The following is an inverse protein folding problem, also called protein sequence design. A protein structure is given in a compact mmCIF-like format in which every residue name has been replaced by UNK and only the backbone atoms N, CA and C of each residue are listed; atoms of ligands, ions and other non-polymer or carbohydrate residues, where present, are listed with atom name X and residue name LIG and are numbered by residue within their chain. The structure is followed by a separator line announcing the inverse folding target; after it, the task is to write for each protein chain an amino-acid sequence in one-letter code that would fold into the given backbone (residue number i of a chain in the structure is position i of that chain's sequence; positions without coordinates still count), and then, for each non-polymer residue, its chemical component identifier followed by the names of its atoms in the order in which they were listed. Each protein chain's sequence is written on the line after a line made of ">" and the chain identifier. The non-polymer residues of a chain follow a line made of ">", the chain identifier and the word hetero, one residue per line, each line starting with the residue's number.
data_IF_206579592442
#
_entry.id   IF_206579592442
#
_cell.length_a   1.000
_cell.length_b   1.000
_cell.length_c   1.000
_cell.angle_alpha   90.00
_cell.angle_beta   90.00
_cell.angle_gamma   90.00
#
_symmetry.space_group_name_H-M   'P 1'
#
loop_
_entity.id
_entity.type
_entity.pdbx_description
1 polymer ?
#
# COMPACT_ATOMS: atom_id res chain seq x y z
N UNK A 1 10.04 9.18 50.32
CA UNK A 1 11.14 9.18 49.05
C UNK A 1 11.32 8.58 48.63
N UNK A 2 11.28 6.97 48.92
CA UNK A 2 11.86 5.95 48.23
C UNK A 2 10.48 5.23 47.22
N UNK A 3 9.53 5.04 47.68
CA UNK A 3 8.13 4.98 47.32
C UNK A 3 7.62 6.03 46.24
N UNK A 4 7.56 7.50 46.45
CA UNK A 4 7.98 8.50 45.51
C UNK A 4 8.51 8.39 44.37
N UNK A 5 9.59 8.28 44.28
CA UNK A 5 10.53 7.68 43.10
C UNK A 5 10.17 6.66 42.19
N UNK A 6 9.87 5.63 42.85
CA UNK A 6 9.34 4.21 42.44
C UNK A 6 7.80 4.58 41.50
N UNK A 7 6.96 5.43 41.95
CA UNK A 7 5.50 5.35 41.34
C UNK A 7 6.23 6.63 40.16
N UNK A 8 6.86 7.56 40.16
CA UNK A 8 7.27 8.17 39.26
C UNK A 8 7.81 7.39 37.67
N UNK A 9 8.82 6.31 38.07
CA UNK A 9 9.12 5.61 36.78
C UNK A 9 8.61 4.80 36.47
N UNK A 10 7.46 4.41 37.24
CA UNK A 10 5.95 3.86 36.80
C UNK A 10 5.59 4.76 35.60
N UNK A 11 5.27 5.60 36.40
CA UNK A 11 4.87 6.58 35.45
C UNK A 11 5.03 7.40 33.82
N UNK A 12 6.62 7.37 33.67
CA UNK A 12 7.27 7.87 33.12
C UNK A 12 7.68 6.27 31.82
N UNK A 13 7.50 4.89 32.56
CA UNK A 13 7.51 4.01 31.32
C UNK A 13 5.95 3.58 31.04
N UNK A 14 5.22 4.32 31.35
CA UNK A 14 3.50 4.29 30.61
C UNK A 14 3.82 4.96 29.51
N UNK A 15 4.00 6.33 29.68
CA UNK A 15 4.25 7.28 29.11
C UNK A 15 4.52 6.63 27.48
N UNK A 16 5.40 5.61 27.33
CA UNK A 16 6.16 5.19 26.26
C UNK A 16 6.09 4.03 25.66
N UNK A 17 4.68 3.73 25.94
CA UNK A 17 3.81 2.59 25.61
C UNK A 17 3.04 2.79 24.31
N UNK A 18 2.20 3.99 23.89
CA UNK A 18 1.72 4.53 23.48
C UNK A 18 1.69 4.57 22.12
N UNK A 19 2.75 3.58 20.99
CA UNK A 19 2.27 4.26 19.45
C UNK A 19 1.04 3.98 19.05
N UNK A 20 0.29 4.56 18.48
CA UNK A 20 -0.60 4.19 17.95
C UNK A 20 -0.16 3.74 16.46
N UNK A 21 -0.86 3.15 15.61
CA UNK A 21 -0.58 2.15 14.52
C UNK A 21 -1.66 3.28 13.69
N UNK A 22 -0.86 4.25 12.79
CA UNK A 22 -1.62 4.65 12.10
C UNK A 22 -2.44 4.19 11.05
N UNK A 23 -3.34 4.00 10.55
CA UNK A 23 -3.47 3.79 9.58
C UNK A 23 -2.90 3.46 7.85
N UNK A 24 -2.63 2.49 7.74
CA UNK A 24 -2.12 2.33 6.67
C UNK A 24 -2.55 1.15 5.65
N UNK A 25 -2.74 1.28 3.89
CA UNK A 25 -2.87 0.58 2.90
C UNK A 25 -1.24 -0.21 2.16
N UNK A 26 -1.03 -1.72 2.30
CA UNK A 26 0.33 -2.02 1.76
C UNK A 26 -0.23 -1.94 0.21
N UNK A 27 0.31 -1.38 -0.58
CA UNK A 27 0.28 -1.74 -1.78
C UNK A 27 1.47 -2.48 -2.60
N UNK A 28 2.37 -2.81 -2.17
CA UNK A 28 3.31 -3.71 -2.04
C UNK A 28 3.11 -5.41 -2.41
N UNK A 29 1.97 -5.47 -3.10
CA UNK A 29 1.18 -6.40 -3.35
C UNK A 29 1.31 -7.07 -4.91
N UNK A 30 0.92 -7.86 -5.30
CA UNK A 30 0.82 -8.47 -6.61
C UNK A 30 -0.48 -7.32 -7.52
N UNK A 31 0.03 -6.86 -8.16
CA UNK A 31 -0.57 -6.12 -9.66
C UNK A 31 -1.37 -7.12 -10.76
N UNK A 32 -2.29 -6.63 -11.18
CA UNK A 32 -2.23 -7.39 -12.52
C UNK A 32 -2.20 -6.65 -13.30
N UNK A 33 -0.99 -7.51 -14.73
CA UNK A 33 -0.13 -6.89 -15.59
C UNK A 33 -0.07 -7.44 -16.93
N UNK A 34 -0.15 -6.38 -18.11
CA UNK A 34 -0.52 -6.79 -19.45
C UNK A 34 0.94 -5.79 -20.47
N UNK A 35 1.19 -6.30 -21.15
CA UNK A 35 2.20 -5.70 -22.12
C UNK A 35 0.61 -4.95 -23.26
N UNK A 36 1.60 -4.35 -23.92
CA UNK A 36 0.33 -3.25 -25.18
C UNK A 36 0.30 -1.67 -24.28
N UNK A 37 -0.39 -1.24 -25.59
CA UNK A 37 -0.97 0.03 -25.37
C UNK A 37 -2.04 0.25 -25.37
N UNK A 38 -3.35 0.00 -24.56
CA UNK A 38 -5.07 -0.18 -24.83
C UNK A 38 -5.40 0.97 -24.07
N UNK A 39 -5.83 2.24 -24.32
CA UNK A 39 -6.30 2.71 -23.35
C UNK A 39 -7.67 2.59 -22.39
N UNK A 40 -8.77 1.53 -23.27
CA UNK A 40 -9.49 0.58 -22.27
C UNK A 40 -8.86 -0.10 -21.52
N UNK A 41 -7.81 -0.26 -20.72
CA UNK A 41 -7.24 -1.08 -20.19
C UNK A 41 -7.16 0.17 -18.58
N UNK A 42 -7.55 1.67 -18.44
CA UNK A 42 -8.21 2.43 -17.71
C UNK A 42 -9.09 2.23 -16.94
N UNK A 43 -10.40 1.53 -18.57
CA UNK A 43 -11.95 1.28 -17.69
C UNK A 43 -11.98 1.15 -16.66
N UNK A 44 -13.03 1.39 -15.72
CA UNK A 44 -13.12 0.73 -14.17
C UNK A 44 -13.83 -0.67 -14.13
N UNK A 45 -14.45 -0.75 -15.55
CA UNK A 45 -15.28 -1.78 -15.96
C UNK A 45 -14.38 -2.81 -16.28
N UNK A 46 -13.50 -2.70 -17.38
CA UNK A 46 -12.88 -3.06 -17.77
C UNK A 46 -12.37 -4.79 -16.78
N UNK A 47 -12.75 -5.77 -17.88
CA UNK A 47 -11.98 -7.50 -17.02
C UNK A 47 -10.44 -7.45 -17.16
N UNK A 48 -9.69 -7.08 -16.30
CA UNK A 48 -8.69 -7.75 -16.19
C UNK A 48 -8.50 -9.14 -15.64
N UNK A 49 -9.15 -10.00 -15.26
CA UNK A 49 -9.21 -11.78 -15.38
C UNK A 49 -8.11 -12.57 -15.83
N UNK A 50 -7.87 -12.09 -17.12
CA UNK A 50 -6.82 -12.64 -18.20
C UNK A 50 -5.30 -12.09 -18.07
N UNK A 51 -4.78 -10.84 -16.99
CA UNK A 51 -3.87 -10.48 -16.69
C UNK A 51 -3.24 -11.24 -15.57
N UNK A 52 -1.56 -11.27 -15.93
CA UNK A 52 -0.88 -11.61 -15.28
C UNK A 52 -0.45 -10.97 -13.78
N UNK A 53 -0.52 -11.90 -12.40
CA UNK A 53 -0.06 -11.58 -11.59
C UNK A 53 1.17 -10.86 -11.60
N UNK A 54 1.26 -10.01 -11.10
CA UNK A 54 2.96 -9.45 -11.45
C UNK A 54 3.60 -8.49 -9.70
N UNK A 55 4.86 -8.96 -9.38
CA UNK A 55 5.03 -8.18 -8.21
C UNK A 55 5.80 -6.61 -8.64
N UNK A 56 5.62 -5.71 -7.92
CA UNK A 56 5.55 -4.46 -7.53
C UNK A 56 7.01 -3.43 -6.94
N UNK A 57 8.08 -4.66 -6.73
CA UNK A 57 9.06 -4.26 -6.11
C UNK A 57 9.98 -4.39 -7.42
N UNK A 58 9.99 -4.22 -8.28
CA UNK A 58 11.52 -4.47 -9.43
C UNK A 58 10.43 -4.25 -10.99
N UNK A 59 10.93 -4.22 -11.78
CA UNK A 59 11.10 -3.91 -13.03
C UNK A 59 10.62 -5.03 -13.77
N UNK A 60 9.37 -4.90 -14.67
CA UNK A 60 9.33 -6.00 -15.75
C UNK A 60 10.07 -6.84 -16.58
N UNK A 61 10.98 -5.94 -16.97
CA UNK A 61 12.43 -7.27 -17.69
C UNK A 61 12.62 -8.32 -16.04
N UNK A 62 13.07 -8.30 -15.45
CA UNK A 62 13.70 -9.05 -14.52
C UNK A 62 12.30 -10.05 -13.63
N UNK A 63 10.95 -9.35 -14.15
CA UNK A 63 10.01 -10.50 -13.62
C UNK A 63 9.35 -11.38 -15.13
N UNK A 64 10.41 -11.44 -15.98
CA UNK A 64 10.55 -12.15 -16.93
C UNK A 64 9.70 -11.67 -18.23
N UNK A 65 9.75 -10.36 -18.40
CA UNK A 65 9.19 -10.05 -19.67
C UNK A 65 10.57 -9.26 -20.61
N UNK A 66 12.06 -9.80 -20.21
CA UNK A 66 12.84 -9.32 -21.07
C UNK A 66 12.67 -9.75 -22.54
N UNK A 67 13.17 -9.48 -23.48
CA UNK A 67 13.82 -7.48 -23.87
C UNK A 67 12.59 -6.84 -24.13
N UNK A 68 11.25 -7.08 -23.95
CA UNK A 68 9.48 -6.39 -23.96
C UNK A 68 10.12 -4.80 -23.96
N UNK A 69 10.26 -4.28 -24.81
CA UNK A 69 10.35 -2.51 -24.71
C UNK A 69 8.91 -2.24 -25.80
N UNK A 70 8.20 -1.13 -24.64
CA UNK A 70 7.32 -0.49 -25.28
C UNK A 70 6.45 -0.34 -23.99
N UNK A 71 4.99 -0.48 -24.09
CA UNK A 71 3.81 0.27 -23.09
C UNK A 71 3.37 -0.92 -22.18
N UNK A 72 3.16 -0.99 -20.97
CA UNK A 72 2.56 -2.11 -20.14
C UNK A 72 1.62 -1.22 -19.00
N UNK A 73 0.75 -2.21 -18.62
CA UNK A 73 -0.34 -1.38 -18.02
C UNK A 73 -0.71 -2.33 -16.48
N UNK A 74 -0.62 -1.55 -15.54
CA UNK A 74 -0.93 -2.14 -14.22
C UNK A 74 -1.96 -1.72 -13.54
N UNK A 75 -2.94 -2.81 -13.09
CA UNK A 75 -4.11 -2.69 -12.59
C UNK A 75 -4.62 -3.35 -11.09
N UNK A 76 -4.96 -2.80 -10.41
CA UNK A 76 -5.15 -3.18 -8.54
C UNK A 76 -6.67 -2.46 -8.27
N UNK A 77 -7.27 -3.76 -8.02
CA UNK A 77 -8.23 -3.27 -7.40
C UNK A 77 -8.29 -3.13 -5.80
N UNK A 78 -8.94 -1.93 -5.07
CA UNK A 78 -8.37 -2.38 -3.58
C UNK A 78 -9.80 -1.36 -3.00
N UNK A 79 -9.80 -2.17 -1.66
CA UNK A 79 -11.01 -1.33 -0.75
C UNK A 79 -10.27 -0.23 0.05
N UNK A 80 -10.69 0.77 -0.45
CA UNK A 80 -10.17 1.84 0.71
C UNK A 80 -11.30 1.91 2.30
N UNK A 81 -10.05 1.46 3.67
CA UNK A 81 -10.61 1.21 4.88
C UNK A 81 -11.00 2.90 4.92
N UNK A 82 -12.70 2.87 5.63
CA UNK A 82 -13.00 4.20 5.88
C UNK A 82 -12.14 5.29 7.10
N UNK A 83 -11.15 4.43 7.55
CA UNK A 83 -10.29 5.03 7.99
C UNK A 83 -8.84 5.79 8.07
N UNK A 84 -8.95 5.71 6.93
CA UNK A 84 -7.88 6.37 6.14
C UNK A 84 -8.85 7.80 5.49
N UNK A 85 -9.89 8.38 5.55
CA UNK A 85 -10.84 9.05 5.01
C UNK A 85 -10.25 9.96 5.87
N UNK A 86 -10.07 9.69 7.44
CA UNK A 86 -9.58 11.22 8.44
C UNK A 86 -8.52 11.42 8.90
N UNK A 87 -7.75 10.36 8.48
CA UNK A 87 -6.23 10.00 9.24
C UNK A 87 -5.35 10.03 8.17
N UNK A 88 -5.64 9.54 6.96
CA UNK A 88 -4.63 9.88 5.72
C UNK A 88 -3.61 10.57 5.55
N UNK A 89 -2.34 10.76 5.04
CA UNK A 89 -1.48 12.08 4.61
C UNK A 89 -2.65 12.90 3.21
N UNK A 90 -3.26 11.85 2.65
CA UNK A 90 -3.52 11.61 1.32
C UNK A 90 -5.19 11.64 1.28
N UNK A 91 -5.67 12.14 2.21
CA UNK A 91 -7.14 12.35 2.92
C UNK A 91 -8.15 13.06 1.91
N UNK A 92 -7.32 14.11 1.52
CA UNK A 92 -8.03 15.47 0.56
C UNK A 92 -8.37 15.00 -0.55
N UNK A 93 -7.94 13.45 -1.08
CA UNK A 93 -7.98 12.92 -2.61
C UNK A 93 -8.63 11.79 -2.03
N UNK A 94 -9.44 11.12 -1.31
CA UNK A 94 -9.86 10.43 -1.00
C UNK A 94 -11.37 10.44 -0.61
#
# INVERSE_FOLDING_TARGET
>A
MRKLFFFAICLALFSCASYKDEPSLNLNVEWKFITGDDPSFALPGYLDSAWKSMPVDRIWESAGFDPYDGYAWYRLRIVIPSELKEKALLKDSL
#
